data_IF_004674882849
#
_entry.id   IF_004674882849
#
_cell.length_a   1.000
_cell.length_b   1.000
_cell.length_c   1.000
_cell.angle_alpha   90.00
_cell.angle_beta   90.00
_cell.angle_gamma   90.00
#
_symmetry.space_group_name_H-M   'P 1'
#
loop_
_entity.id
_entity.type
_entity.pdbx_description
1 polymer ?
#
# COMPACT_ATOMS: atom_id res chain seq x y z
N UNK A 1 -41.60 9.37 42.69
CA UNK A 1 -40.64 10.40 41.81
C UNK A 1 -39.15 10.23 41.82
N UNK A 2 -38.30 9.17 41.92
CA UNK A 2 -36.94 8.63 42.40
C UNK A 2 -36.08 8.28 40.90
N UNK A 3 -37.47 7.26 40.77
CA UNK A 3 -36.99 6.77 39.85
C UNK A 3 -36.95 6.76 38.13
N UNK A 4 -37.67 8.23 38.18
CA UNK A 4 -37.40 8.51 36.57
C UNK A 4 -36.20 9.26 36.45
N UNK A 5 -35.97 9.91 37.59
CA UNK A 5 -33.90 10.57 37.86
C UNK A 5 -33.18 10.15 37.47
N UNK A 6 -33.03 8.47 38.13
CA UNK A 6 -32.28 7.83 37.64
C UNK A 6 -32.06 6.93 36.23
N UNK A 7 -33.11 7.33 35.58
CA UNK A 7 -33.49 6.91 34.56
C UNK A 7 -33.00 7.16 33.36
N UNK A 8 -33.10 8.45 33.76
CA UNK A 8 -32.98 9.72 32.73
C UNK A 8 -31.33 9.94 33.02
N UNK A 9 -30.86 10.02 34.10
CA UNK A 9 -29.14 9.83 34.20
C UNK A 9 -28.93 8.92 33.26
N UNK A 10 -29.07 7.72 33.35
CA UNK A 10 -28.37 6.38 32.81
C UNK A 10 -29.03 6.62 31.40
N UNK A 11 -29.78 7.46 30.89
CA UNK A 11 -29.67 7.23 29.49
C UNK A 11 -29.11 8.77 28.82
N UNK A 12 -29.10 9.40 29.23
CA UNK A 12 -27.92 10.52 29.36
C UNK A 12 -26.65 10.47 29.39
N UNK A 13 -26.51 9.63 30.44
CA UNK A 13 -24.86 8.64 30.20
C UNK A 13 -24.36 7.68 28.95
N UNK A 14 -25.83 7.24 28.58
CA UNK A 14 -25.77 6.00 27.34
C UNK A 14 -25.06 7.28 26.27
N UNK A 15 -25.98 8.18 25.78
CA UNK A 15 -26.32 9.09 25.13
C UNK A 15 -24.40 9.78 25.23
N UNK A 16 -24.14 10.09 26.14
CA UNK A 16 -23.04 11.19 25.97
C UNK A 16 -21.95 10.08 25.65
N UNK A 17 -21.73 8.26 25.94
CA UNK A 17 -20.46 7.65 25.91
C UNK A 17 -20.90 7.53 24.12
N UNK A 18 -22.57 6.98 23.38
CA UNK A 18 -22.30 6.86 22.06
C UNK A 18 -21.78 8.01 21.12
N UNK A 19 -21.75 9.63 21.82
CA UNK A 19 -21.25 10.41 21.63
C UNK A 19 -20.45 10.94 21.07
N UNK A 20 -19.68 10.83 21.71
CA UNK A 20 -18.19 10.53 22.35
C UNK A 20 -17.22 9.33 21.69
N UNK A 21 -17.75 8.38 21.89
CA UNK A 21 -17.44 7.17 21.03
C UNK A 21 -17.31 7.63 19.07
N UNK A 22 -19.02 7.66 19.22
CA UNK A 22 -18.87 8.41 17.52
C UNK A 22 -18.26 9.87 17.05
N UNK A 23 -17.82 10.80 17.92
CA UNK A 23 -16.83 11.41 17.56
C UNK A 23 -14.90 11.18 17.65
N UNK A 24 -15.04 10.44 18.83
CA UNK A 24 -13.26 10.09 18.62
C UNK A 24 -13.04 8.45 17.57
N UNK A 25 -13.71 7.98 16.68
CA UNK A 25 -13.80 7.13 16.26
C UNK A 25 -13.20 7.53 15.01
N UNK A 26 -13.45 9.00 14.16
CA UNK A 26 -12.59 9.67 13.32
C UNK A 26 -11.00 9.77 13.50
N UNK A 27 -10.96 10.42 15.05
CA UNK A 27 -9.43 10.77 15.29
C UNK A 27 -8.61 9.77 15.18
N UNK A 28 -8.51 8.77 15.29
CA UNK A 28 -7.73 7.06 15.63
C UNK A 28 -7.23 6.57 14.07
N UNK A 29 -8.18 7.29 13.43
CA UNK A 29 -8.08 6.71 11.32
C UNK A 29 -6.83 7.74 11.38
N UNK A 30 -7.05 9.38 11.60
CA UNK A 30 -6.08 10.23 10.93
C UNK A 30 -4.46 10.19 11.45
N UNK A 31 -4.57 9.00 12.94
CA UNK A 31 -3.04 9.19 13.73
C UNK A 31 -2.70 8.08 12.84
N UNK A 32 -3.76 7.09 11.71
CA UNK A 32 -2.49 5.79 10.94
C UNK A 32 -2.38 6.33 9.45
N UNK A 33 -2.65 7.37 8.90
CA UNK A 33 -2.45 8.51 7.47
C UNK A 33 -1.32 9.11 8.15
N UNK A 34 -0.03 8.70 7.64
CA UNK A 34 1.03 9.23 7.33
C UNK A 34 1.10 9.49 5.81
N UNK A 35 0.49 10.78 5.58
CA UNK A 35 0.97 11.32 4.16
C UNK A 35 1.74 12.13 4.23
N UNK A 36 3.33 11.99 3.81
CA UNK A 36 4.37 12.65 3.91
C UNK A 36 4.14 13.27 2.75
N UNK A 37 4.72 14.52 2.31
CA UNK A 37 4.49 15.53 0.45
C UNK A 37 5.31 14.23 -0.09
N UNK A 38 5.18 13.80 -0.97
CA UNK A 38 5.91 13.12 -2.26
C UNK A 38 6.75 14.46 -2.51
N UNK A 39 8.64 13.95 -2.48
CA UNK A 39 9.42 14.17 -2.80
C UNK A 39 9.95 13.53 -4.19
N UNK A 40 10.67 14.22 -4.88
CA UNK A 40 11.13 13.26 -6.26
C UNK A 40 12.14 12.34 -5.31
N UNK A 41 12.29 11.06 -6.54
CA UNK A 41 13.00 10.00 -5.89
C UNK A 41 12.96 9.17 -7.10
N UNK A 42 13.69 7.94 -7.40
CA UNK A 42 14.30 7.38 -8.39
C UNK A 42 13.52 6.70 -9.24
N UNK A 43 12.69 5.77 -7.95
CA UNK A 43 11.71 4.98 -8.43
C UNK A 43 10.28 5.48 -7.61
N UNK A 44 9.10 4.52 -8.30
CA UNK A 44 7.80 5.13 -7.35
C UNK A 44 7.51 3.25 -7.06
N UNK A 45 7.60 2.69 -5.83
CA UNK A 45 7.17 1.10 -5.56
C UNK A 45 5.36 1.44 -4.89
N UNK A 46 5.00 0.39 -5.77
CA UNK A 46 3.85 0.27 -5.57
C UNK A 46 3.82 -1.47 -4.93
N UNK A 47 3.02 -0.92 -3.38
CA UNK A 47 2.51 -2.02 -2.52
C UNK A 47 1.46 -3.01 -2.93
N UNK A 48 1.39 -4.27 -3.02
CA UNK A 48 0.46 -5.01 -3.78
C UNK A 48 -0.40 -5.29 -2.80
N UNK A 49 -1.72 -5.64 -3.09
CA UNK A 49 -2.72 -6.34 -2.25
C UNK A 49 -3.85 -5.02 -1.87
N UNK A 50 -4.07 -4.54 -2.81
CA UNK A 50 -5.64 -4.04 -2.75
C UNK A 50 -6.19 -3.29 -4.35
N UNK A 51 -7.11 -3.14 -4.61
CA UNK A 51 -7.59 -3.09 -5.94
C UNK A 51 -6.60 -1.70 -6.88
N UNK A 52 -7.23 -1.38 -8.02
CA UNK A 52 -6.61 -0.41 -9.12
C UNK A 52 -6.34 0.34 -8.03
N UNK A 53 -7.07 1.13 -7.07
CA UNK A 53 -6.44 2.36 -6.41
C UNK A 53 -4.97 2.82 -6.19
N UNK A 54 -4.58 2.03 -5.71
CA UNK A 54 -2.87 2.24 -5.82
C UNK A 54 -2.35 2.52 -6.83
N UNK A 55 -2.45 1.56 -8.31
CA UNK A 55 -2.05 2.29 -9.45
C UNK A 55 -2.14 3.26 -9.61
N UNK A 56 -3.81 3.93 -9.69
CA UNK A 56 -4.27 5.24 -10.26
C UNK A 56 -3.17 6.41 -9.21
N UNK A 57 -2.78 5.87 -8.07
CA UNK A 57 -2.10 6.98 -7.37
C UNK A 57 -0.97 7.02 -8.00
N UNK A 58 -0.27 5.92 -8.16
CA UNK A 58 1.41 5.70 -8.89
C UNK A 58 1.39 6.73 -10.18
N UNK A 59 0.37 6.01 -10.82
CA UNK A 59 0.66 6.81 -12.43
C UNK A 59 0.20 8.04 -12.02
N UNK A 60 -0.18 9.13 -11.24
CA UNK A 60 -0.71 10.16 -11.20
C UNK A 60 0.88 10.90 -10.86
N UNK A 61 1.53 10.24 -9.65
CA UNK A 61 2.89 10.66 -8.91
C UNK A 61 3.75 10.79 -10.42
N UNK A 62 3.56 9.43 -11.20
CA UNK A 62 4.50 9.44 -12.66
C UNK A 62 4.41 10.59 -13.04
N UNK A 63 3.09 10.92 -13.85
CA UNK A 63 2.91 11.83 -14.65
C UNK A 63 3.78 13.23 -14.19
N UNK A 64 3.17 13.06 -12.83
CA UNK A 64 4.00 14.53 -11.79
C UNK A 64 5.21 14.88 -12.06
N UNK A 65 6.28 13.73 -12.25
CA UNK A 65 7.44 13.59 -12.57
C UNK A 65 8.00 13.37 -11.08
N UNK A 66 7.58 12.69 -10.50
CA UNK A 66 7.94 12.56 -9.18
C UNK A 66 9.11 11.34 -9.00
N UNK A 67 8.56 10.20 -10.12
CA UNK A 67 9.97 9.31 -10.61
C UNK A 67 9.81 9.05 -11.97
N UNK A 68 10.68 8.12 -12.27
CA UNK A 68 10.68 7.90 -13.84
C UNK A 68 10.00 6.20 -14.01
N UNK A 69 10.18 5.88 -13.12
CA UNK A 69 9.77 4.42 -12.90
C UNK A 69 8.75 4.00 -12.14
N UNK A 70 8.05 2.97 -12.41
CA UNK A 70 7.18 2.40 -11.80
C UNK A 70 7.32 0.91 -11.57
N UNK A 71 7.80 0.39 -9.48
CA UNK A 71 8.17 -1.25 -9.55
C UNK A 71 6.91 -1.62 -8.67
N UNK A 72 6.90 -2.75 -8.98
CA UNK A 72 5.95 -3.78 -7.87
C UNK A 72 6.61 -4.90 -7.41
N UNK A 73 6.61 -5.82 -7.00
CA UNK A 73 6.65 -7.22 -6.46
C UNK A 73 6.04 -8.07 -7.02
N UNK A 74 5.79 -9.22 -7.73
CA UNK A 74 5.19 -10.50 -8.06
C UNK A 74 4.71 -10.83 -6.78
N UNK A 75 3.41 -11.12 -6.73
CA UNK A 75 2.38 -11.56 -5.45
C UNK A 75 2.81 -13.01 -5.59
N UNK A 76 2.83 -13.81 -4.68
CA UNK A 76 2.59 -15.39 -4.58
C UNK A 76 0.90 -15.28 -4.85
N UNK A 77 0.50 -16.12 -5.51
CA UNK A 77 -1.33 -16.70 -5.78
C UNK A 77 -1.36 -18.35 -4.93
N UNK A 78 -1.57 -18.70 -3.87
CA UNK A 78 -1.46 -19.91 -3.61
C UNK A 78 -2.72 -20.73 -4.46
N UNK A 79 -2.64 -22.44 -4.65
CA UNK A 79 -3.69 -23.05 -5.60
C UNK A 79 -3.53 -22.37 -7.15
N UNK A 80 -2.32 -21.77 -7.40
CA UNK A 80 -2.47 -21.63 -9.02
C UNK A 80 -1.55 -22.78 -9.73
N UNK A 81 -0.68 -23.18 -8.72
CA UNK A 81 0.54 -24.13 -9.35
C UNK A 81 -0.54 -25.85 -10.17
N UNK A 82 -1.63 -25.76 -9.47
CA UNK A 82 -2.05 -26.96 -9.98
C UNK A 82 -2.72 -26.74 -11.19
N UNK A 83 -3.30 -25.53 -11.44
CA UNK A 83 -3.82 -24.88 -12.94
C UNK A 83 -2.49 -24.77 -13.97
N UNK A 84 -0.98 -23.99 -13.91
CA UNK A 84 -0.34 -23.62 -14.22
C UNK A 84 0.19 -24.68 -14.63
N UNK A 85 0.46 -25.98 -13.87
CA UNK A 85 1.01 -26.55 -14.18
C UNK A 85 0.17 -27.50 -15.49
N UNK A 86 -1.15 -27.17 -15.67
CA UNK A 86 -1.97 -27.90 -17.30
C UNK A 86 -1.91 -26.36 -18.33
N UNK A 87 -1.07 -25.75 -17.91
CA UNK A 87 -1.26 -24.75 -19.37
C UNK A 87 -1.74 -24.06 -19.16
N UNK A 88 -2.23 -23.30 -17.90
CA UNK A 88 -3.26 -22.28 -17.93
C UNK A 88 -2.98 -21.02 -17.69
N UNK A 89 -2.23 -20.25 -18.52
CA UNK A 89 -1.80 -19.00 -18.28
C UNK A 89 -3.19 -17.92 -17.21
N UNK A 90 -2.72 -17.72 -15.41
CA UNK A 90 -3.27 -16.85 -15.16
C UNK A 90 -2.89 -15.84 -14.58
N UNK A 91 -3.29 -14.20 -15.24
CA UNK A 91 -2.72 -13.19 -14.56
C UNK A 91 -2.22 -13.15 -13.37
N UNK A 92 -1.45 -12.43 -12.68
CA UNK A 92 -1.29 -12.34 -11.20
C UNK A 92 -1.76 -10.64 -11.11
N UNK A 93 -2.02 -10.70 -9.92
CA UNK A 93 -2.00 -8.67 -9.85
C UNK A 93 -1.18 -7.63 -10.22
N UNK A 94 0.04 -7.97 -10.44
CA UNK A 94 0.90 -7.22 -10.51
C UNK A 94 0.64 -7.07 -12.43
N UNK A 95 0.04 -8.14 -13.12
CA UNK A 95 0.15 -8.01 -14.17
C UNK A 95 -1.07 -7.22 -14.58
N UNK A 96 -2.07 -7.30 -13.93
CA UNK A 96 -3.51 -6.66 -13.97
C UNK A 96 -2.87 -5.38 -13.73
N UNK A 97 -2.48 -4.88 -12.61
CA UNK A 97 -2.06 -3.41 -12.09
C UNK A 97 -0.77 -3.22 -13.11
N UNK A 98 0.08 -3.60 -13.65
CA UNK A 98 0.73 -3.10 -15.13
C UNK A 98 -0.13 -3.03 -16.35
N UNK A 99 -1.23 -3.37 -16.72
CA UNK A 99 -1.89 -3.12 -17.61
C UNK A 99 -2.67 -1.88 -17.48
N UNK A 100 -3.11 -1.81 -16.07
CA UNK A 100 -3.99 -0.33 -15.96
C UNK A 100 -3.26 0.34 -15.85
N UNK A 101 -1.52 0.85 -15.32
CA UNK A 101 -0.64 1.69 -15.87
C UNK A 101 -0.54 2.14 -17.34
N UNK A 102 -0.86 1.38 -18.28
CA UNK A 102 0.02 1.25 -19.70
C UNK A 102 -1.55 1.61 -19.94
N UNK A 103 -2.76 1.39 -20.16
CA UNK A 103 -4.35 1.95 -20.37
C UNK A 103 -4.23 3.23 -19.86
N UNK A 104 -3.65 3.91 -18.55
CA UNK A 104 -3.60 5.10 -18.29
C UNK A 104 -1.97 5.92 -19.04
N UNK A 105 -1.37 5.24 -19.65
CA UNK A 105 -0.37 6.27 -20.59
C UNK A 105 0.61 6.22 -20.08
N UNK A 106 1.61 5.25 -18.93
CA UNK A 106 2.60 5.16 -18.47
C UNK A 106 3.39 4.04 -20.08
N UNK A 107 4.13 4.15 -20.11
CA UNK A 107 5.17 3.22 -20.92
C UNK A 107 5.42 1.86 -20.52
N UNK A 108 4.98 0.74 -21.08
CA UNK A 108 5.27 0.00 -20.65
C UNK A 108 6.53 -1.03 -20.15
N UNK A 109 7.45 -0.23 -20.77
CA UNK A 109 9.23 -0.03 -20.37
C UNK A 109 9.32 0.66 -18.89
N UNK A 110 8.44 1.17 -18.75
CA UNK A 110 8.43 2.21 -17.06
C UNK A 110 8.14 1.64 -16.34
N UNK A 111 6.74 0.24 -16.49
CA UNK A 111 6.56 -0.08 -15.85
C UNK A 111 7.07 -1.91 -14.74
N UNK A 112 7.64 -1.78 -14.43
CA UNK A 112 8.61 -3.00 -14.01
C UNK A 112 7.58 -3.77 -12.94
N UNK A 113 8.23 -5.52 -13.22
CA UNK A 113 7.72 -5.80 -12.22
C UNK A 113 8.80 -6.81 -11.84
N UNK A 114 9.06 -7.19 -10.26
CA UNK A 114 9.96 -7.87 -10.10
C UNK A 114 9.79 -9.20 -10.11
N UNK A 115 10.31 -10.06 -10.18
CA UNK A 115 10.02 -11.49 -9.57
C UNK A 115 10.03 -12.13 -8.34
N UNK A 116 9.27 -12.98 -7.96
CA UNK A 116 8.97 -12.90 -6.81
C UNK A 116 7.84 -13.52 -6.33
N UNK A 117 7.49 -13.91 -5.37
CA UNK A 117 6.33 -14.85 -4.41
C UNK A 117 6.77 -13.98 -2.90
N UNK A 118 5.58 -12.46 -3.17
CA UNK A 118 5.74 -11.58 -2.33
C UNK A 118 4.14 -12.25 -1.37
N UNK A 119 4.39 -12.84 -0.10
CA UNK A 119 3.24 -12.64 0.61
C UNK A 119 2.74 -11.71 1.19
N UNK A 120 3.67 -11.34 1.72
CA UNK A 120 3.46 -9.68 2.77
C UNK A 120 4.15 -8.54 2.64
N UNK A 121 3.62 -7.38 2.74
CA UNK A 121 4.55 -5.87 2.39
C UNK A 121 5.93 -6.25 2.90
N UNK A 122 6.72 -7.10 4.07
CA UNK A 122 7.68 -7.34 4.42
C UNK A 122 8.26 -8.33 3.24
N UNK A 123 7.65 -9.34 2.64
CA UNK A 123 8.68 -9.92 1.59
C UNK A 123 8.47 -8.75 0.35
N UNK A 124 8.09 -7.91 0.19
CA UNK A 124 7.71 -6.54 -1.31
C UNK A 124 9.05 -5.57 -0.48
N UNK A 125 9.07 -5.54 0.89
CA UNK A 125 10.25 -4.83 1.11
C UNK A 125 11.29 -5.45 1.05
N UNK A 126 11.64 -6.30 1.64
CA UNK A 126 12.88 -7.82 1.14
C UNK A 126 13.46 -7.54 -0.40
N UNK A 127 12.34 -8.07 -0.93
CA UNK A 127 12.60 -8.03 -2.78
C UNK A 127 13.05 -6.89 -3.34
N UNK A 128 12.42 -5.91 -3.05
CA UNK A 128 12.88 -4.64 -3.54
C UNK A 128 14.33 -4.02 -2.82
N UNK A 129 14.06 -4.52 -1.71
CA UNK A 129 15.82 -4.38 -1.31
C UNK A 129 17.00 -5.57 -2.02
N UNK A 130 16.62 -6.52 -2.08
CA UNK A 130 17.68 -7.07 -2.69
C UNK A 130 17.91 -6.98 -4.52
N UNK A 131 16.53 -6.17 -4.91
CA UNK A 131 16.79 -5.59 -6.43
C UNK A 131 17.89 -4.59 -6.68
N UNK A 132 17.15 -3.20 -4.96
CA UNK A 132 18.27 -2.01 -4.99
C UNK A 132 20.05 -2.52 -5.17
N UNK A 133 20.05 -3.47 -4.58
CA UNK A 133 21.52 -3.97 -4.60
C UNK A 133 22.47 -4.01 -5.76
N UNK A 134 21.50 -4.39 -6.60
CA UNK A 134 22.25 -4.08 -8.38
C UNK A 134 22.12 -2.97 -9.01
N UNK A 135 21.24 -2.12 -8.46
CA UNK A 135 21.07 -0.68 -9.26
C UNK A 135 21.78 0.37 -8.12
N UNK A 136 23.14 0.49 -8.55
CA UNK A 136 23.72 1.81 -7.76
C UNK A 136 23.32 3.15 -8.20
N UNK A 137 22.41 3.24 -8.94
CA UNK A 137 22.48 4.80 -8.76
C UNK A 137 20.97 4.96 -8.44
N UNK A 138 19.92 4.06 -7.87
CA UNK A 138 19.24 4.11 -6.57
C UNK A 138 19.16 4.43 -5.68
N UNK A 139 18.75 5.40 -4.97
CA UNK A 139 19.41 5.82 -3.91
C UNK A 139 17.77 6.16 -2.80
N UNK A 140 16.97 6.69 -3.56
CA UNK A 140 15.33 7.22 -2.66
C UNK A 140 14.63 6.17 -3.86
N UNK A 141 13.02 6.33 -2.49
CA UNK A 141 11.74 5.44 -3.19
C UNK A 141 10.45 6.39 -2.70
N UNK A 142 9.38 6.40 -3.65
CA UNK A 142 8.42 6.61 -3.26
C UNK A 142 7.64 5.17 -2.83
N UNK A 143 6.96 5.06 -1.99
CA UNK A 143 5.84 3.61 -1.30
C UNK A 143 4.71 4.31 -1.41
N UNK A 144 3.96 3.20 -2.44
CA UNK A 144 2.57 3.64 -3.05
C UNK A 144 1.59 2.64 -2.18
N UNK A 145 0.76 2.88 -1.28
CA UNK A 145 0.28 1.99 -0.53
C UNK A 145 -1.46 2.73 -0.30
N UNK A 146 -1.94 1.65 0.46
CA UNK A 146 -3.31 2.16 0.81
C UNK A 146 -3.32 3.57 2.10
N UNK A 147 -4.24 4.13 2.13
CA UNK A 147 -4.53 5.77 2.98
C UNK A 147 -4.00 5.10 4.32
N UNK A 148 -5.15 3.59 4.60
CA UNK A 148 -5.06 3.91 5.87
C UNK A 148 -3.50 2.51 6.25
N UNK A 149 -3.09 2.11 5.31
CA UNK A 149 -1.89 1.91 5.91
C UNK A 149 -0.06 2.34 5.64
N UNK A 150 -0.11 3.60 5.15
CA UNK A 150 0.81 4.35 5.05
C UNK A 150 2.10 4.22 5.95
N UNK A 151 1.16 4.21 7.44
CA UNK A 151 2.07 4.16 8.60
C UNK A 151 3.07 2.56 8.66
N UNK A 152 2.04 1.89 8.39
CA UNK A 152 3.04 0.44 8.75
C UNK A 152 3.88 -0.20 7.39
N UNK A 153 3.68 0.54 6.55
CA UNK A 153 4.26 0.01 4.94
C UNK A 153 5.71 1.06 5.51
N UNK A 154 5.69 2.60 6.16
CA UNK A 154 6.99 3.02 6.04
C UNK A 154 7.73 2.14 7.01
N UNK A 155 6.99 1.97 7.96
CA UNK A 155 8.01 1.28 8.95
C UNK A 155 8.65 -0.09 8.73
N UNK A 156 7.66 -0.66 8.17
CA UNK A 156 8.47 -1.83 7.54
C UNK A 156 9.53 -2.46 6.43
N UNK A 157 9.15 -0.80 5.31
CA UNK A 157 10.60 -0.58 4.41
C UNK A 157 11.51 -0.12 4.64
N UNK A 158 11.57 0.62 5.77
CA UNK A 158 12.71 1.53 6.64
C UNK A 158 12.99 0.53 7.78
N UNK A 159 12.48 -0.28 8.29
CA UNK A 159 13.37 -1.39 8.60
C UNK A 159 14.13 -2.47 7.82
N UNK A 160 13.12 -2.58 6.86
CA UNK A 160 13.80 -3.55 5.95
C UNK A 160 15.38 -3.07 4.75
N UNK A 161 14.95 -1.50 5.01
CA UNK A 161 16.26 -0.82 4.18
C UNK A 161 17.56 -0.56 5.40
N UNK A 162 17.22 -0.23 6.39
CA UNK A 162 18.06 -0.03 7.68
C UNK A 162 18.94 -1.03 8.10
N UNK A 163 18.12 -2.13 7.68
CA UNK A 163 19.36 -3.20 7.93
C UNK A 163 20.27 -2.79 7.20
N UNK A 164 20.76 -2.32 6.00
CA UNK A 164 21.57 -2.28 5.40
C UNK A 164 23.02 -1.07 5.03
N UNK A 165 22.46 0.07 6.23
CA UNK A 165 23.21 1.11 7.12
C UNK A 165 24.29 0.53 7.97
#
# INVERSE_FOLDING_TARGET
MKIQGRLFITLATIFAVLALGRLSLPSLGSFLVVEDKPQRSDIIVVLMGSGPDRMLGAVELYEAGYADEIVMVRNMVRAYDLVVSRGVKIPHDTDIAREVAVQLGVPAEKVNILPGDALSTQDEAIQVREYLKSQKDIDSLIIVTSKYHSGRAKKIFVKAMGSYL
#
